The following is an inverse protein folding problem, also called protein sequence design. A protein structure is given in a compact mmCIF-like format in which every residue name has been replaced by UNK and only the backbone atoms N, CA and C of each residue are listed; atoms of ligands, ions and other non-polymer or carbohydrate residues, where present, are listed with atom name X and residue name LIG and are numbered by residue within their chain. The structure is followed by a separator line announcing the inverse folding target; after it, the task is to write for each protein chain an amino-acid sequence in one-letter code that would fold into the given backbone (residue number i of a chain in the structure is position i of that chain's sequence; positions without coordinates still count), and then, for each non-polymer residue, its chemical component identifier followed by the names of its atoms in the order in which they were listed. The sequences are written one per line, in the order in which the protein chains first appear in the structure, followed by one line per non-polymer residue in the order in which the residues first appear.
data_IF_026996086537
#
_entry.id   IF_026996086537
#
_cell.length_a   1.000
_cell.length_b   1.000
_cell.length_c   1.000
_cell.angle_alpha   90.00
_cell.angle_beta   90.00
_cell.angle_gamma   90.00
#
_symmetry.space_group_name_H-M   'P 1'
#
loop_
_entity.id
_entity.type
_entity.pdbx_description
1 polymer ?
#
# COMPACT_ATOMS: atom_id res chain seq x y z
N UNK A 1 -23.96 7.50 1.19
CA UNK A 1 -23.46 6.30 0.52
C UNK A 1 -22.64 5.59 1.65
N UNK A 2 -22.45 4.28 1.56
CA UNK A 2 -22.08 3.42 2.10
C UNK A 2 -20.17 3.76 2.17
N UNK A 3 -19.90 3.39 2.82
CA UNK A 3 -18.13 3.23 2.59
C UNK A 3 -17.71 2.25 2.26
N UNK A 4 -16.59 1.97 1.77
CA UNK A 4 -15.72 0.45 1.46
C UNK A 4 -16.08 -0.45 2.62
N UNK A 5 -15.41 -0.21 3.71
CA UNK A 5 -15.34 -0.76 5.00
C UNK A 5 -16.68 -1.12 5.48
N UNK A 6 -17.64 -0.16 5.48
CA UNK A 6 -18.88 -0.79 5.65
C UNK A 6 -19.82 -2.10 5.05
N UNK A 7 -19.66 -1.57 3.93
CA UNK A 7 -20.20 -2.26 2.72
C UNK A 7 -19.36 -3.84 3.00
N UNK A 8 -17.88 -3.95 3.08
CA UNK A 8 -17.60 -5.13 3.79
C UNK A 8 -17.97 -6.15 4.67
N UNK A 9 -18.29 -4.96 5.93
CA UNK A 9 -18.67 -5.60 6.99
C UNK A 9 -20.06 -5.80 7.07
N UNK A 10 -21.01 -5.11 6.02
CA UNK A 10 -22.49 -5.85 6.07
C UNK A 10 -22.63 -7.02 5.08
N UNK A 11 -21.53 -7.33 4.15
CA UNK A 11 -21.56 -8.26 3.22
C UNK A 11 -21.07 -9.22 3.47
N UNK A 12 -20.43 -9.77 4.88
CA UNK A 12 -20.08 -11.13 5.20
C UNK A 12 -19.43 -10.87 7.02
N UNK A 13 -19.32 -11.83 7.73
CA UNK A 13 -19.42 -12.00 8.66
C UNK A 13 -17.85 -13.07 9.15
N UNK A 14 -17.02 -13.09 8.02
CA UNK A 14 -16.10 -13.99 8.00
C UNK A 14 -14.70 -12.73 8.31
N UNK A 15 -14.15 -12.89 9.44
CA UNK A 15 -12.76 -12.02 9.57
C UNK A 15 -12.22 -11.97 8.64
N UNK A 16 -11.17 -13.30 8.01
CA UNK A 16 -10.33 -13.48 7.05
C UNK A 16 -11.06 -12.98 5.46
N UNK A 17 -12.31 -12.67 5.10
CA UNK A 17 -12.95 -12.53 4.41
C UNK A 17 -12.83 -11.15 3.80
N UNK A 18 -13.52 -10.38 5.30
CA UNK A 18 -12.90 -9.10 5.53
C UNK A 18 -11.90 -8.25 5.21
N UNK A 19 -10.44 -8.97 5.62
CA UNK A 19 -9.25 -8.62 5.99
C UNK A 19 -8.86 -8.61 4.67
N UNK A 20 -9.13 -9.70 3.48
CA UNK A 20 -8.81 -10.01 1.91
C UNK A 20 -9.23 -8.67 1.36
N UNK A 21 -10.75 -8.51 1.46
CA UNK A 21 -11.61 -7.65 0.79
C UNK A 21 -11.17 -6.05 0.84
N UNK A 22 -10.33 -5.83 2.37
CA UNK A 22 -10.31 -4.48 3.14
C UNK A 22 -9.00 -4.36 2.23
N UNK A 23 -7.54 -5.14 2.40
CA UNK A 23 -6.30 -5.18 1.80
C UNK A 23 -6.86 -4.71 -0.04
N UNK A 24 -7.39 -6.14 -0.52
CA UNK A 24 -7.58 -5.62 -1.91
C UNK A 24 -8.34 -4.35 -2.50
N UNK A 25 -9.36 -3.91 -2.06
CA UNK A 25 -9.42 -2.49 -1.63
C UNK A 25 -8.42 -1.06 -1.82
N UNK A 26 -7.57 -1.50 -1.18
CA UNK A 26 -6.13 -0.56 -0.58
C UNK A 26 -5.23 -0.82 -1.91
N UNK A 27 -5.51 -1.71 -2.25
CA UNK A 27 -4.63 -2.32 -3.47
C UNK A 27 -4.71 -1.92 -4.77
N UNK A 28 -6.17 -1.67 -5.11
CA UNK A 28 -6.99 -1.28 -6.14
C UNK A 28 -7.55 -0.34 -6.52
N UNK A 29 -8.21 0.63 -5.26
CA UNK A 29 -8.95 1.52 -5.47
C UNK A 29 -8.40 2.87 -4.46
N UNK A 30 -7.13 2.27 -3.51
CA UNK A 30 -6.49 3.34 -3.13
C UNK A 30 -7.09 4.09 -1.60
N UNK A 31 -8.36 3.77 -1.27
CA UNK A 31 -9.08 4.01 0.03
C UNK A 31 -10.24 3.11 0.29
N UNK A 32 -10.87 3.18 2.03
CA UNK A 32 -11.59 2.28 2.38
C UNK A 32 -12.59 3.22 2.47
N UNK A 33 -12.75 4.17 1.68
CA UNK A 33 -14.05 5.37 2.25
C UNK A 33 -15.08 5.56 1.28
N UNK A 34 -15.93 6.71 1.19
CA UNK A 34 -17.17 6.17 -0.58
C UNK A 34 -16.83 6.59 -1.45
N UNK A 35 -15.54 6.98 -1.91
CA UNK A 35 -15.06 7.35 -2.96
C UNK A 35 -14.51 8.83 -3.08
N UNK A 36 -14.11 9.31 -4.57
CA UNK A 36 -14.51 8.65 -5.93
C UNK A 36 -13.33 7.67 -6.08
N UNK A 37 -13.32 6.74 -6.68
CA UNK A 37 -12.06 5.60 -7.09
C UNK A 37 -12.20 6.06 -8.58
N UNK A 38 -10.84 6.65 -8.81
CA UNK A 38 -10.00 6.86 -9.92
C UNK A 38 -10.46 5.46 -11.20
N UNK A 39 -10.91 5.50 -12.38
CA UNK A 39 -10.86 4.64 -13.66
C UNK A 39 -9.63 3.77 -13.68
N UNK A 40 -9.19 3.09 -13.71
CA UNK A 40 -7.92 2.43 -14.23
C UNK A 40 -8.06 1.66 -15.30
N UNK A 41 -7.09 1.06 -16.30
CA UNK A 41 -6.77 0.18 -17.73
C UNK A 41 -7.15 0.90 -18.52
N UNK A 42 -7.15 2.73 -18.94
CA UNK A 42 -7.58 3.28 -19.41
C UNK A 42 -8.77 3.80 -19.71
N UNK A 43 -9.78 3.35 -18.37
CA UNK A 43 -11.22 4.07 -18.08
C UNK A 43 -12.21 2.54 -18.11
N UNK A 44 -11.61 1.50 -18.43
CA UNK A 44 -12.43 0.50 -18.41
C UNK A 44 -12.55 -0.35 -17.25
N UNK A 45 -11.56 0.36 -16.25
CA UNK A 45 -12.03 -0.49 -14.46
C UNK A 45 -12.65 0.36 -13.76
N UNK A 46 -13.45 -0.08 -12.96
CA UNK A 46 -13.98 1.01 -12.21
C UNK A 46 -14.04 0.69 -10.64
N UNK A 47 -14.07 1.75 -9.40
CA UNK A 47 -14.62 1.13 -7.92
C UNK A 47 -13.70 1.04 -7.11
N UNK A 48 -13.86 0.22 -6.13
CA UNK A 48 -12.79 -0.04 -4.96
C UNK A 48 -11.88 -1.18 -5.31
N UNK A 49 -12.62 -2.24 -6.16
CA UNK A 49 -11.94 -3.42 -6.81
C UNK A 49 -11.43 -3.00 -8.07
N UNK A 50 -11.87 -2.12 -8.82
CA UNK A 50 -10.79 -2.26 -10.46
C UNK A 50 -11.74 -2.74 -10.99
N UNK A 51 -13.25 -3.26 -11.07
CA UNK A 51 -13.92 -4.24 -12.00
C UNK A 51 -13.68 -3.61 -13.03
N UNK A 52 -13.31 -4.89 -13.94
CA UNK A 52 -13.15 -4.44 -15.62
C UNK A 52 -14.26 -4.84 -16.63
N UNK A 53 -14.92 -3.60 -16.78
CA UNK A 53 -15.82 -3.76 -17.71
C UNK A 53 -15.95 -4.58 -18.60
N UNK A 54 -15.03 -4.87 -19.36
CA UNK A 54 -15.20 -5.72 -21.08
C UNK A 54 -15.02 -7.02 -20.51
N UNK A 55 -14.54 -7.32 -19.57
CA UNK A 55 -15.23 -9.20 -18.87
C UNK A 55 -16.21 -9.30 -18.57
N UNK A 56 -16.98 -8.29 -17.86
CA UNK A 56 -18.33 -8.04 -17.43
C UNK A 56 -19.58 -7.53 -17.64
N UNK A 57 -19.93 -7.62 -19.44
CA UNK A 57 -20.73 -6.81 -20.03
C UNK A 57 -22.23 -6.42 -19.70
N UNK A 58 -22.15 -7.34 -18.45
CA UNK A 58 -23.69 -6.97 -17.58
C UNK A 58 -23.60 -5.75 -16.58
N UNK A 59 -21.87 -5.67 -16.35
CA UNK A 59 -22.06 -4.13 -15.14
C UNK A 59 -21.45 -2.98 -15.75
N UNK A 60 -22.47 -1.82 -15.24
CA UNK A 60 -22.08 -0.59 -15.56
C UNK A 60 -20.64 0.34 -14.36
N UNK A 61 -20.55 0.96 -15.24
CA UNK A 61 -19.25 2.15 -15.03
C UNK A 61 -19.92 2.12 -12.96
N UNK A 62 -21.00 3.04 -13.01
CA UNK A 62 -21.88 3.64 -11.70
C UNK A 62 -21.88 2.12 -10.83
N UNK A 63 -22.73 0.85 -11.18
CA UNK A 63 -22.82 -0.09 -10.46
C UNK A 63 -21.11 -0.71 -10.44
N UNK A 64 -20.10 -0.95 -10.77
CA UNK A 64 -18.81 -1.37 -9.80
C UNK A 64 -18.31 -0.07 -9.30
N UNK A 65 -18.68 1.22 -9.43
CA UNK A 65 -18.05 2.37 -8.38
C UNK A 65 -19.13 2.26 -7.14
N UNK A 66 -20.08 1.76 -6.85
CA UNK A 66 -21.33 1.75 -6.05
C UNK A 66 -20.30 0.56 -4.82
N UNK A 67 -20.18 1.29 -3.56
CA UNK A 67 -19.64 0.21 -2.85
C UNK A 67 -20.29 -1.19 -2.27
N UNK A 68 -21.33 -1.02 -1.98
CA UNK A 68 -22.52 -2.06 -1.97
C UNK A 68 -22.51 -3.20 -3.10
N UNK A 69 -22.55 -2.50 -4.47
CA UNK A 69 -22.69 -3.67 -5.93
C UNK A 69 -21.39 -4.26 -5.47
N UNK A 70 -19.89 -3.75 -5.60
CA UNK A 70 -18.90 -4.03 -6.30
C UNK A 70 -18.40 -4.96 -5.10
N UNK A 71 -18.37 -5.13 -3.43
CA UNK A 71 -18.17 -5.93 -2.54
C UNK A 71 -19.23 -7.34 -2.58
N UNK A 72 -20.23 -7.01 -2.93
CA UNK A 72 -21.34 -8.22 -3.32
C UNK A 72 -20.83 -8.68 -4.60
N UNK A 73 -20.23 -8.27 -5.52
CA UNK A 73 -20.00 -8.56 -7.27
C UNK A 73 -18.70 -9.33 -6.92
N UNK A 74 -17.94 -9.00 -5.34
CA UNK A 74 -16.50 -9.39 -5.74
C UNK A 74 -16.44 -10.96 -4.56
N UNK A 75 -17.57 -10.75 -3.41
CA UNK A 75 -17.31 -11.22 -2.47
C UNK A 75 -17.22 -13.16 -2.94
N UNK A 76 -18.02 -13.70 -3.51
CA UNK A 76 -17.35 -14.96 -4.04
C UNK A 76 -16.17 -14.93 -4.54
N UNK A 77 -15.68 -14.17 -5.45
CA UNK A 77 -14.04 -14.39 -5.41
C UNK A 77 -12.96 -14.20 -4.16
N UNK A 78 -13.43 -13.24 -3.35
CA UNK A 78 -12.53 -13.32 -2.52
C UNK A 78 -12.95 -14.69 -1.08
N UNK A 79 -14.23 -15.02 -1.24
CA UNK A 79 -14.17 -15.89 0.08
C UNK A 79 -13.32 -17.35 -0.84
N UNK A 80 -13.71 -17.34 -2.05
CA UNK A 80 -12.52 -18.73 -2.90
C UNK A 80 -11.00 -18.36 -2.97
N UNK A 81 -10.68 -17.30 -3.26
CA UNK A 81 -9.25 -15.99 -3.06
C UNK A 81 -8.90 -16.91 -1.60
N UNK A 82 -9.63 -16.48 -0.21
CA UNK A 82 -9.12 -16.91 1.20
C UNK A 82 -8.87 -18.11 1.38
N UNK A 83 -9.93 -19.15 0.97
CA UNK A 83 -9.85 -20.78 0.88
C UNK A 83 -8.47 -21.23 0.32
N UNK A 84 -8.27 -21.28 -0.72
CA UNK A 84 -6.76 -21.16 -1.96
C UNK A 84 -6.30 -20.67 -0.80
N UNK A 85 -5.75 -19.07 -0.36
CA UNK A 85 -4.73 -18.58 0.16
C UNK A 85 -4.36 -19.46 2.26
N UNK A 86 -5.27 -20.27 1.91
CA UNK A 86 -5.53 -20.68 3.84
C UNK A 86 -5.72 -19.74 4.84
N UNK A 87 -6.53 -18.93 4.29
CA UNK A 87 -7.01 -17.71 5.23
C UNK A 87 -6.35 -16.89 4.99
N UNK A 88 -6.55 -15.50 5.93
CA UNK A 88 -5.96 -14.13 5.54
C UNK A 88 -5.61 -13.38 6.73
N UNK A 89 -5.33 -14.53 8.02
CA UNK A 89 -4.64 -13.66 9.02
C UNK A 89 -3.48 -13.10 9.44
N UNK A 90 -2.64 -12.53 8.45
CA UNK A 90 -1.53 -11.39 8.01
C UNK A 90 -1.61 -11.11 7.12
N UNK A 91 -1.11 -10.05 6.64
CA UNK A 91 -0.71 -9.14 5.37
C UNK A 91 -0.59 -9.88 4.14
N UNK A 92 0.50 -10.73 4.11
CA UNK A 92 0.97 -11.44 3.07
C UNK A 92 -0.02 -13.14 2.53
N UNK A 93 -1.03 -13.34 3.67
CA UNK A 93 -1.99 -14.40 3.12
C UNK A 93 -3.33 -13.59 2.33
N UNK A 94 -3.57 -12.34 3.59
CA UNK A 94 -4.09 -11.45 2.66
C UNK A 94 -4.06 -11.07 1.25
N UNK A 95 -3.32 -10.89 1.23
CA UNK A 95 -2.43 -10.43 -0.41
C UNK A 95 -2.61 -11.37 -1.30
N UNK A 96 -2.34 -12.78 -0.82
CA UNK A 96 -2.49 -13.67 -1.50
C UNK A 96 -3.81 -14.06 -2.31
N UNK A 97 -5.21 -13.83 -0.68
CA UNK A 97 -6.58 -13.92 -1.24
C UNK A 97 -6.47 -13.23 -2.56
N UNK A 98 -6.37 -12.34 -2.20
CA UNK A 98 -6.53 -10.65 -3.33
C UNK A 98 -6.13 -10.83 -4.42
N UNK A 99 -4.53 -11.50 -4.67
CA UNK A 99 -4.44 -11.86 -5.91
C UNK A 99 -5.58 -12.92 -6.33
N UNK A 100 -6.20 -14.09 -5.75
CA UNK A 100 -6.56 -15.00 -5.96
C UNK A 100 -7.90 -14.73 -6.70
N UNK A 101 -8.31 -13.58 -6.22
CA UNK A 101 -9.83 -13.34 -6.45
C UNK A 101 -9.74 -11.90 -7.67
N UNK A 102 -8.35 -11.42 -7.79
CA UNK A 102 -8.72 -10.32 -8.87
C UNK A 102 -7.65 -10.93 -10.12
N UNK A 103 -7.19 -11.99 -9.46
CA UNK A 103 -6.01 -12.51 -10.94
C UNK A 103 -5.43 -11.50 -11.50
N UNK A 104 -4.66 -10.49 -11.25
CA UNK A 104 -3.79 -9.44 -11.69
C UNK A 104 -2.48 -10.44 -12.49
N UNK A 105 -1.93 -9.68 -13.32
CA UNK A 105 -1.04 -10.30 -13.86
C UNK A 105 0.08 -10.57 -13.05
N UNK A 106 0.84 -9.75 -12.17
CA UNK A 106 1.86 -10.12 -11.30
C UNK A 106 1.26 -10.40 -9.79
N UNK A 107 1.70 -10.60 -9.15
CA UNK A 107 1.95 -10.34 -7.22
C UNK A 107 1.70 -8.95 -7.21
N UNK A 108 1.85 -9.13 -6.00
CA UNK A 108 1.64 -7.58 -5.16
C UNK A 108 2.91 -7.69 -4.84
N UNK A 109 4.07 -6.46 -4.85
CA UNK A 109 4.84 -6.20 -4.25
C UNK A 109 4.59 -6.27 -2.51
N UNK A 110 5.78 -7.02 -1.98
CA UNK A 110 5.65 -7.02 -0.39
C UNK A 110 5.97 -5.75 0.57
N UNK A 111 6.36 -4.82 -0.04
CA UNK A 111 6.48 -3.40 0.65
C UNK A 111 5.06 -3.25 0.62
N UNK A 112 4.56 -3.32 -0.53
CA UNK A 112 3.23 -2.12 -0.93
C UNK A 112 2.14 -3.01 0.16
N UNK A 113 1.62 -4.02 0.20
CA UNK A 113 0.51 -4.77 1.22
C UNK A 113 0.93 -5.14 2.77
N UNK A 114 2.07 -4.58 2.91
CA UNK A 114 2.75 -4.51 4.31
C UNK A 114 2.61 -3.27 4.50
N UNK A 115 3.04 -2.11 4.14
CA UNK A 115 2.50 -0.81 4.30
C UNK A 115 0.94 -0.79 4.66
N UNK A 116 0.32 -1.19 3.72
CA UNK A 116 -1.15 -0.95 3.99
C UNK A 116 -2.11 -1.83 4.77
N UNK A 117 -1.23 -2.57 5.26
CA UNK A 117 -1.90 -3.66 5.95
C UNK A 117 -2.43 -2.63 7.82
N UNK A 118 -1.37 -1.73 8.17
CA UNK A 118 -1.92 -0.71 9.38
C UNK A 118 -3.31 -0.34 9.32
N UNK A 119 -3.90 -0.02 7.97
CA UNK A 119 -5.67 0.56 7.52
C UNK A 119 -5.72 -0.45 7.43
N UNK A 120 -6.05 -1.79 7.44
CA UNK A 120 -6.45 -3.00 7.65
C UNK A 120 -7.28 -3.17 9.02
N UNK A 121 -5.90 -3.56 9.85
CA UNK A 121 -6.17 -3.76 10.97
C UNK A 121 -6.71 -1.88 12.15
N UNK A 122 -6.26 -1.22 11.69
CA UNK A 122 -7.44 0.06 12.07
C UNK A 122 -8.81 0.03 11.62
N UNK A 123 -9.31 -0.20 10.70
CA UNK A 123 -10.58 -0.54 9.88
C UNK A 123 -11.51 -1.78 10.49
N UNK A 124 -10.77 -2.82 11.13
CA UNK A 124 -10.95 -4.35 11.79
C UNK A 124 -11.62 -3.61 13.11
N UNK A 125 -10.66 -2.70 14.00
CA UNK A 125 -10.89 -2.58 15.42
C UNK A 125 -11.75 -1.25 15.29
N UNK A 126 -12.41 -0.77 14.24
CA UNK A 126 -13.03 0.54 14.08
C UNK A 126 -12.15 1.72 14.75
N UNK A 127 -10.97 2.03 14.98
CA UNK A 127 -10.26 2.99 15.12
C UNK A 127 -10.60 3.61 13.76
N UNK A 128 -10.72 5.01 13.84
CA UNK A 128 -10.78 5.93 12.93
C UNK A 128 -9.87 5.77 11.88
N UNK A 129 -10.22 5.59 10.71
CA UNK A 129 -9.37 5.19 9.55
C UNK A 129 -8.89 6.82 8.70
N UNK A 130 -7.75 7.08 9.48
CA UNK A 130 -7.22 8.44 9.57
C UNK A 130 -7.36 8.79 7.85
N UNK A 131 -7.58 9.59 7.56
CA UNK A 131 -7.80 9.97 6.17
C UNK A 131 -7.06 10.65 5.42
N UNK A 132 -5.38 10.34 6.06
CA UNK A 132 -3.99 10.39 5.70
C UNK A 132 -4.11 9.68 4.10
N UNK A 133 -4.60 10.69 3.57
CA UNK A 133 -3.51 11.19 2.04
C UNK A 133 -1.86 10.30 2.26
N UNK A 134 -2.16 9.04 1.82
CA UNK A 134 -0.38 8.41 2.28
C UNK A 134 0.58 9.43 2.17
N UNK A 135 0.76 9.61 2.84
CA UNK A 135 2.00 11.00 3.03
C UNK A 135 3.41 10.35 2.66
N UNK A 136 3.62 10.94 1.18
CA UNK A 136 4.94 10.93 0.37
C UNK A 136 5.81 11.23 1.67
N UNK A 137 6.22 9.82 2.38
CA UNK A 137 7.34 9.94 3.05
C UNK A 137 8.32 10.94 3.72
N UNK A 138 7.05 12.05 4.59
CA UNK A 138 7.41 12.83 6.06
C UNK A 138 7.23 12.66 7.30
N UNK A 139 8.19 12.36 8.11
CA UNK A 139 8.92 12.20 9.36
C UNK A 139 7.36 13.15 9.74
N UNK A 140 6.80 11.69 10.67
CA UNK A 140 5.62 12.29 11.33
C UNK A 140 5.30 11.06 12.37
N UNK A 141 5.56 11.79 13.47
CA UNK A 141 5.59 10.31 14.78
C UNK A 141 4.02 10.12 15.28
N UNK A 142 4.36 8.63 15.01
CA UNK A 142 3.63 7.47 15.83
C UNK A 142 3.98 7.67 17.04
N UNK A 143 2.68 7.86 18.16
CA UNK A 143 3.19 8.45 19.13
C UNK A 143 2.88 7.01 19.69
N UNK A 144 3.41 6.13 19.69
CA UNK A 144 3.88 4.32 20.58
C UNK A 144 3.94 4.99 21.96
N UNK A 145 2.99 3.98 22.71
CA UNK A 145 3.21 4.12 24.44
C UNK A 145 4.98 3.78 24.97
N UNK A 146 6.13 4.11 23.98
CA UNK A 146 7.24 3.85 23.75
C UNK A 146 7.90 4.79 23.37
N UNK A 147 7.06 6.16 23.23
CA UNK A 147 7.54 7.34 21.99
C UNK A 147 9.12 8.05 23.30
N UNK A 148 9.15 7.93 24.11
CA UNK A 148 9.67 8.39 25.30
C UNK A 148 11.04 7.59 24.69
N UNK A 149 11.25 6.42 24.45
CA UNK A 149 12.46 5.81 24.03
C UNK A 149 12.90 5.89 22.20
N UNK A 150 12.06 6.56 21.50
CA UNK A 150 12.39 7.10 20.52
C UNK A 150 13.64 7.58 20.12
N UNK A 151 14.69 8.70 21.30
CA UNK A 151 15.53 9.72 20.58
C UNK A 151 16.23 8.55 21.14
N UNK A 152 16.34 7.23 22.15
CA UNK A 152 17.64 6.07 21.83
C UNK A 152 17.39 5.25 20.86
N UNK A 153 16.40 4.61 20.56
CA UNK A 153 16.38 4.23 19.22
C UNK A 153 17.08 4.85 17.70
N UNK A 154 16.74 6.20 17.64
CA UNK A 154 17.32 7.03 16.64
C UNK A 154 18.87 7.09 17.27
N UNK A 155 19.46 7.31 18.17
CA UNK A 155 20.65 7.60 18.14
C UNK A 155 21.23 5.99 18.05
N UNK A 156 21.00 4.71 18.31
CA UNK A 156 21.76 3.79 18.01
C UNK A 156 21.48 3.54 16.37
N UNK A 157 20.56 3.72 15.83
CA UNK A 157 20.03 4.17 14.40
C UNK A 157 21.35 4.90 13.76
N UNK A 158 21.33 5.82 14.36
CA UNK A 158 22.15 6.77 13.68
C UNK A 158 24.06 6.36 14.11
N UNK A 159 23.73 5.37 14.97
CA UNK A 159 25.36 4.74 15.37
C UNK A 159 25.40 4.07 14.11
N UNK A 160 24.28 2.59 14.69
CA UNK A 160 24.65 1.74 12.85
C UNK A 160 25.07 2.21 11.95
N UNK A 161 24.24 3.10 11.27
CA UNK A 161 24.65 3.93 10.10
C UNK A 161 26.01 3.99 10.22
N UNK A 162 26.88 4.87 11.23
CA UNK A 162 28.01 5.00 11.02
C UNK A 162 29.18 4.27 11.06
N UNK A 163 28.64 3.18 11.96
CA UNK A 163 29.90 1.97 11.67
C UNK A 163 29.12 1.01 10.64
N UNK A 164 28.54 1.31 9.96
CA UNK A 164 28.19 0.52 8.24
C UNK A 164 29.64 0.90 7.33
N UNK A 165 30.60 -0.25 7.05
CA UNK A 165 31.67 0.66 6.28
C UNK A 165 31.26 0.76 5.33
N UNK A 166 29.89 0.28 4.43
CA UNK A 166 29.34 0.77 2.96
C UNK A 166 28.89 1.97 3.14
N UNK A 167 28.72 2.25 3.98
CA UNK A 167 28.86 4.19 3.74
C UNK A 167 29.77 4.89 3.89
N UNK A 168 30.83 4.40 4.71
CA UNK A 168 32.18 5.15 4.42
C UNK A 168 32.49 4.89 3.43
N UNK A 169 32.36 4.29 2.44
CA UNK A 169 33.08 4.40 1.36
C UNK A 169 32.25 4.94 -0.02
N UNK A 170 30.64 4.88 0.45
CA UNK A 170 29.94 5.94 -0.56
C UNK A 170 30.42 7.12 0.10
N UNK A 171 30.27 7.96 0.99
CA UNK A 171 31.16 9.19 1.44
C UNK A 171 32.46 9.43 1.33
N UNK A 172 33.45 8.48 0.95
CA UNK A 172 34.32 8.70 0.37
C UNK A 172 34.60 8.39 -0.91
N UNK A 173 33.75 7.94 -2.03
CA UNK A 173 33.69 8.32 -3.45
C UNK A 173 32.50 9.44 -3.81
N UNK A 174 31.78 10.03 -2.89
CA UNK A 174 31.30 10.73 -3.27
C UNK A 174 32.68 12.28 -3.24
N UNK A 175 33.02 12.36 -2.00
CA UNK A 175 34.13 13.18 -2.00
C UNK A 175 35.35 13.60 -2.82
N UNK A 176 35.62 12.36 -3.24
CA UNK A 176 36.56 11.56 -4.77
C UNK A 176 35.96 12.23 -6.08
N UNK A 177 34.51 11.92 -6.09
CA UNK A 177 33.97 12.65 -7.76
C UNK A 177 33.91 14.54 -7.49
N UNK A 178 33.34 14.67 -5.72
CA UNK A 178 33.25 16.13 -6.16
C UNK A 178 34.97 16.28 -6.32
N UNK A 179 36.06 16.49 -5.65
CA UNK A 179 37.48 16.63 -6.06
C UNK A 179 37.49 16.49 -7.55
N UNK A 180 37.11 15.99 -7.84
CA UNK A 180 37.88 15.07 -9.59
C UNK A 180 37.15 16.05 -10.57
N UNK A 181 35.78 16.54 -10.21
CA UNK A 181 34.91 17.31 -10.95
C UNK A 181 35.75 19.03 -10.33
N UNK A 182 35.78 19.41 -9.62
CA UNK A 182 36.59 20.70 -9.21
C UNK A 182 37.95 21.17 -9.55
N UNK A 183 38.57 19.86 -9.86
CA UNK A 183 40.05 19.73 -10.34
C UNK A 183 40.20 19.93 -11.86
N UNK A 184 38.91 19.22 -12.64
CA UNK A 184 38.62 18.93 -14.06
C UNK A 184 38.59 20.19 -14.39
N UNK A 185 37.46 20.98 -14.03
CA UNK A 185 37.25 22.44 -13.78
C UNK A 185 37.62 23.90 -13.47
N UNK A 186 39.60 23.56 -13.09
CA UNK A 186 40.47 24.83 -12.59
C UNK A 186 40.98 24.22 -13.55
N UNK A 187 41.56 23.13 -14.03
CA UNK A 187 42.53 22.88 -15.02
C UNK A 187 42.12 23.37 -16.47
N UNK A 188 40.94 23.06 -16.40
CA UNK A 188 40.65 23.43 -18.04
C UNK A 188 40.61 25.28 -18.54
N UNK A 189 39.96 25.63 -17.00
CA UNK A 189 40.11 26.86 -17.14
C UNK A 189 41.60 27.42 -17.47
N UNK A 190 42.57 27.08 -16.58
CA UNK A 190 43.96 27.35 -16.95
C UNK A 190 44.68 27.02 -18.28
N UNK A 191 43.59 26.24 -18.90
CA UNK A 191 44.74 25.74 -19.99
C UNK A 191 44.29 26.39 -21.53
N UNK A 192 43.03 27.62 -21.46
CA UNK A 192 42.87 28.07 -22.66
C UNK A 192 42.86 29.84 -22.00
#
# INVERSE_FOLDING_TARGET
MSTVRDAIFAATPDPDVRRAMLLGALLEGGSLGAGPFPPGDQGTSFGPFQIHLPAHPGVTSSQASDPDFAVRFMLPAYQSGVQRAGGAGSADQAARAAYYAERPKNMYPASRYTSLWQQVTAALTGAPVGTGTLASDTTGGSSSPFAFLQPVADFFHALAWLVNPLNWLRIVLALFGVGFTLGGITAFVTAV
#
